data_IF_308108015981
#
_entry.id   IF_308108015981
#
_cell.length_a   1.000
_cell.length_b   1.000
_cell.length_c   1.000
_cell.angle_alpha   90.00
_cell.angle_beta   90.00
_cell.angle_gamma   90.00
#
_symmetry.space_group_name_H-M   'P 1'
#
loop_
_entity.id
_entity.type
_entity.pdbx_description
1 polymer ?
#
# COMPACT_ATOMS: atom_id res chain seq x y z
N UNK A 1 -13.22 -19.38 -56.23
CA UNK A 1 -12.42 -20.90 -55.69
C UNK A 1 -12.61 -20.76 -53.89
N UNK A 2 -13.87 -20.56 -53.58
CA UNK A 2 -13.24 -20.07 -51.22
C UNK A 2 -14.96 -20.13 -51.46
N UNK A 3 -15.27 -21.35 -52.12
CA UNK A 3 -17.07 -21.70 -51.38
C UNK A 3 -16.83 -23.59 -51.43
N UNK A 4 -16.12 -24.59 -50.44
CA UNK A 4 -16.01 -25.66 -51.19
C UNK A 4 -15.32 -26.52 -49.97
N UNK A 5 -15.65 -25.64 -48.67
CA UNK A 5 -15.00 -26.46 -46.91
C UNK A 5 -15.72 -26.33 -46.00
N UNK A 6 -17.27 -26.01 -46.23
CA UNK A 6 -18.34 -25.85 -45.46
C UNK A 6 -19.00 -26.42 -45.08
N UNK A 7 -18.88 -27.79 -45.39
CA UNK A 7 -20.02 -29.19 -45.98
C UNK A 7 -19.84 -30.47 -45.05
N UNK A 8 -18.25 -30.39 -44.29
CA UNK A 8 -18.24 -32.12 -44.27
C UNK A 8 -18.31 -31.49 -42.08
N UNK A 9 -18.16 -31.25 -41.31
CA UNK A 9 -18.70 -31.23 -39.71
C UNK A 9 -20.22 -31.05 -39.23
N UNK A 10 -20.77 -31.11 -40.37
CA UNK A 10 -22.15 -31.20 -39.85
C UNK A 10 -23.35 -32.65 -39.83
N UNK A 11 -22.50 -33.76 -39.34
CA UNK A 11 -23.28 -34.84 -38.82
C UNK A 11 -22.21 -35.69 -37.80
N UNK A 12 -21.95 -34.82 -36.45
CA UNK A 12 -22.40 -36.89 -35.27
C UNK A 12 -23.01 -35.91 -34.06
N UNK A 13 -24.63 -35.81 -33.82
CA UNK A 13 -25.04 -35.86 -33.02
C UNK A 13 -25.42 -36.97 -32.41
N UNK A 14 -25.60 -37.04 -31.17
CA UNK A 14 -26.53 -38.26 -30.43
C UNK A 14 -25.45 -39.40 -29.90
N UNK A 15 -25.22 -39.13 -28.57
CA UNK A 15 -25.30 -40.16 -27.91
C UNK A 15 -25.04 -40.28 -26.39
N UNK A 16 -26.56 -39.61 -25.49
CA UNK A 16 -26.71 -40.04 -23.98
C UNK A 16 -26.81 -41.17 -23.92
N UNK A 17 -26.50 -41.52 -22.42
CA UNK A 17 -27.32 -42.21 -21.54
C UNK A 17 -27.68 -41.66 -20.28
N UNK A 18 -29.05 -41.06 -19.93
CA UNK A 18 -29.34 -41.43 -18.68
C UNK A 18 -29.10 -42.20 -17.26
N UNK A 19 -29.65 -41.26 -15.95
CA UNK A 19 -29.42 -41.20 -15.30
C UNK A 19 -30.34 -42.53 -14.67
N UNK A 20 -29.84 -43.04 -13.65
CA UNK A 20 -30.90 -43.65 -12.26
C UNK A 20 -30.49 -43.95 -11.20
N UNK A 21 -31.52 -43.13 -10.29
CA UNK A 21 -31.72 -42.90 -8.84
C UNK A 21 -30.67 -43.21 -7.76
N UNK A 22 -30.80 -42.87 -6.54
CA UNK A 22 -31.76 -42.59 -6.07
C UNK A 22 -31.47 -42.68 -4.38
N UNK A 23 -31.50 -41.85 -3.20
CA UNK A 23 -31.52 -42.01 -1.81
C UNK A 23 -31.21 -40.47 -1.31
N UNK A 24 -31.76 -39.52 -0.66
CA UNK A 24 -33.05 -39.75 -0.21
C UNK A 24 -32.75 -39.53 1.54
N UNK A 25 -32.45 -39.03 2.05
CA UNK A 25 -32.68 -38.59 3.43
C UNK A 25 -32.85 -37.31 4.21
N UNK A 26 -33.72 -36.75 4.27
CA UNK A 26 -34.26 -35.79 5.21
C UNK A 26 -35.59 -35.73 5.10
N UNK A 27 -36.47 -35.80 6.12
CA UNK A 27 -36.96 -34.34 6.74
C UNK A 27 -37.66 -34.17 8.41
N UNK A 28 -38.03 -32.76 7.86
CA UNK A 28 -38.61 -32.48 9.58
C UNK A 28 -37.77 -31.68 10.37
N UNK A 29 -38.64 -30.54 11.08
CA UNK A 29 -39.59 -29.92 10.91
C UNK A 29 -39.36 -28.31 11.39
N UNK A 30 -39.96 -27.52 10.56
CA UNK A 30 -40.03 -25.61 11.02
C UNK A 30 -40.64 -25.48 11.78
N UNK A 31 -41.44 -23.97 12.01
CA UNK A 31 -41.25 -22.91 11.23
C UNK A 31 -41.69 -22.01 12.29
N UNK A 32 -41.63 -20.66 12.24
CA UNK A 32 -42.29 -18.99 12.51
C UNK A 32 -41.50 -18.07 12.21
N UNK A 33 -41.60 -16.53 11.59
CA UNK A 33 -42.12 -16.35 10.49
C UNK A 33 -41.72 -15.06 9.98
N UNK A 34 -41.86 -14.97 8.68
CA UNK A 34 -41.40 -13.87 7.60
C UNK A 34 -42.39 -12.31 7.93
N UNK A 35 -42.88 -11.40 6.95
CA UNK A 35 -41.82 -10.70 6.44
C UNK A 35 -42.27 -9.28 6.04
N UNK A 36 -41.60 -8.22 5.46
CA UNK A 36 -42.18 -6.94 4.98
C UNK A 36 -41.50 -5.67 4.48
N UNK A 37 -40.52 -6.05 3.65
CA UNK A 37 -41.21 -4.52 2.51
C UNK A 37 -41.32 -3.22 2.79
N UNK A 38 -40.44 -2.57 1.86
CA UNK A 38 -40.89 -1.14 1.59
C UNK A 38 -39.83 0.06 2.16
N UNK A 39 -39.28 0.65 1.42
CA UNK A 39 -38.45 2.35 1.05
C UNK A 39 -39.68 3.06 0.49
N UNK A 40 -39.93 4.45 0.56
CA UNK A 40 -39.48 5.00 0.63
C UNK A 40 -39.39 6.98 1.51
N UNK A 41 -39.03 7.83 2.02
CA UNK A 41 -39.30 8.95 1.45
C UNK A 41 -39.08 9.85 3.28
N UNK A 42 -38.01 11.09 2.50
CA UNK A 42 -38.47 12.42 2.86
C UNK A 42 -37.89 12.80 4.68
N UNK A 43 -36.81 13.35 4.58
CA UNK A 43 -36.87 14.62 6.16
C UNK A 43 -38.30 15.54 5.88
N UNK A 44 -38.53 15.91 7.49
CA UNK A 44 -38.34 17.01 7.47
C UNK A 44 -38.12 17.80 8.86
N UNK A 45 -37.66 19.31 8.88
CA UNK A 45 -36.78 19.27 9.78
C UNK A 45 -37.77 19.67 11.37
N UNK A 46 -36.72 19.76 12.64
CA UNK A 46 -37.56 19.82 13.81
C UNK A 46 -36.06 20.82 14.28
N UNK A 47 -36.52 21.97 14.89
CA UNK A 47 -35.17 22.88 15.76
C UNK A 47 -34.99 22.65 17.04
N UNK A 48 -34.37 23.18 17.54
CA UNK A 48 -33.03 22.61 18.50
C UNK A 48 -33.04 22.56 20.06
N UNK A 49 -32.78 21.43 20.53
CA UNK A 49 -32.45 21.09 21.88
C UNK A 49 -31.51 20.76 22.77
N UNK A 50 -31.35 22.46 23.24
CA UNK A 50 -30.66 22.16 24.66
C UNK A 50 -29.18 22.26 24.72
N UNK A 51 -28.08 22.90 24.52
CA UNK A 51 -27.30 22.80 25.50
C UNK A 51 -27.06 21.95 26.51
N UNK A 52 -25.97 21.69 26.81
CA UNK A 52 -25.78 20.72 28.57
C UNK A 52 -24.34 21.70 28.79
N UNK A 53 -24.82 22.35 29.78
CA UNK A 53 -24.20 23.59 30.76
C UNK A 53 -23.17 22.50 31.49
N UNK A 54 -22.34 23.46 30.55
CA UNK A 54 -20.53 23.14 31.93
C UNK A 54 -20.61 23.45 32.79
N UNK A 55 -20.68 22.72 34.50
CA UNK A 55 -20.46 22.97 35.52
C UNK A 55 -18.86 24.05 35.75
N UNK A 56 -18.68 25.09 35.46
CA UNK A 56 -17.35 25.42 36.14
C UNK A 56 -17.33 25.37 37.23
N UNK A 57 -16.32 23.83 37.87
CA UNK A 57 -15.22 23.82 38.55
C UNK A 57 -14.44 25.26 38.65
N UNK A 58 -14.55 25.99 40.05
CA UNK A 58 -13.67 27.13 40.29
C UNK A 58 -13.07 26.04 40.75
N UNK A 59 -11.67 26.67 40.29
CA UNK A 59 -10.25 26.19 40.74
C UNK A 59 -9.92 27.41 40.77
N UNK A 60 -9.23 28.16 42.14
CA UNK A 60 -8.79 28.43 43.02
C UNK A 60 -7.15 29.25 42.68
N UNK A 61 -6.84 30.42 41.87
CA UNK A 61 -5.42 30.70 41.12
C UNK A 61 -4.55 30.41 42.26
N UNK A 62 -3.98 28.77 42.64
CA UNK A 62 -2.54 29.16 42.88
C UNK A 62 -1.54 29.36 42.47
N UNK A 63 -0.97 30.42 43.28
CA UNK A 63 0.32 31.06 42.42
C UNK A 63 1.53 30.62 42.24
N UNK A 64 1.92 30.34 41.63
CA UNK A 64 3.22 29.41 40.73
C UNK A 64 3.33 29.55 39.25
N UNK A 65 3.33 30.86 38.38
CA UNK A 65 3.84 31.68 37.65
C UNK A 65 5.36 31.48 37.59
N UNK A 66 6.02 30.86 37.28
CA UNK A 66 7.08 31.09 37.44
C UNK A 66 7.86 30.30 36.00
N UNK A 67 7.66 30.64 35.31
CA UNK A 67 8.52 30.34 33.83
C UNK A 67 9.04 31.98 33.36
N UNK A 68 9.92 32.43 33.00
CA UNK A 68 10.06 33.81 32.59
C UNK A 68 10.25 33.87 31.31
N UNK A 69 9.88 35.07 31.28
CA UNK A 69 9.21 35.62 29.53
C UNK A 69 9.80 34.66 28.48
N UNK A 70 11.12 34.56 28.55
CA UNK A 70 12.15 34.08 27.87
C UNK A 70 11.87 32.37 27.53
N UNK A 71 11.30 31.62 28.74
CA UNK A 71 10.78 30.38 28.53
C UNK A 71 9.44 29.89 27.99
N UNK A 72 8.88 31.23 27.92
CA UNK A 72 7.31 30.81 27.52
C UNK A 72 7.79 30.85 25.92
N UNK A 73 8.21 32.20 25.32
CA UNK A 73 8.46 32.45 24.09
C UNK A 73 9.64 31.43 23.96
N UNK A 74 10.48 30.38 24.57
CA UNK A 74 10.91 29.08 23.92
C UNK A 74 10.03 28.08 23.11
N UNK A 75 8.81 27.72 24.54
CA UNK A 75 7.90 26.92 24.16
C UNK A 75 7.20 27.57 22.57
N UNK A 76 6.60 28.56 22.80
CA UNK A 76 5.69 28.81 21.70
C UNK A 76 6.61 28.73 20.20
N UNK A 77 8.10 29.08 20.36
CA UNK A 77 8.88 29.01 19.29
C UNK A 77 8.96 27.21 18.58
N UNK A 78 8.95 26.89 19.72
CA UNK A 78 9.66 25.07 19.54
C UNK A 78 7.92 24.82 18.98
N UNK A 79 6.70 24.97 19.63
CA UNK A 79 5.34 24.45 19.30
C UNK A 79 5.35 25.10 17.36
N UNK A 80 5.42 26.38 17.47
CA UNK A 80 5.50 27.06 15.93
C UNK A 80 6.18 26.16 15.00
N UNK A 81 7.26 26.06 15.20
CA UNK A 81 8.22 25.03 14.92
C UNK A 81 7.95 23.44 14.55
N UNK A 82 7.01 22.91 15.19
CA UNK A 82 6.59 21.61 15.00
C UNK A 82 5.33 21.70 14.17
N UNK A 83 4.69 23.04 14.54
CA UNK A 83 3.47 23.24 13.59
C UNK A 83 3.69 23.22 12.23
N UNK A 84 4.75 23.98 11.65
CA UNK A 84 5.26 24.50 10.41
C UNK A 84 5.82 22.92 10.13
N UNK A 85 6.34 21.92 10.68
CA UNK A 85 7.03 20.61 10.45
C UNK A 85 5.89 19.49 10.22
N UNK A 86 4.81 19.91 10.74
CA UNK A 86 3.36 18.72 10.65
C UNK A 86 2.74 19.46 9.17
N UNK A 87 2.40 20.84 8.94
CA UNK A 87 1.66 20.65 7.29
C UNK A 87 2.20 19.88 6.43
N UNK A 88 1.51 18.42 6.08
CA UNK A 88 2.11 18.04 4.96
C UNK A 88 1.79 18.61 3.36
N UNK A 89 3.33 19.27 3.26
CA UNK A 89 3.17 19.75 2.08
C UNK A 89 2.78 18.80 1.19
N UNK A 90 1.51 19.05 0.26
CA UNK A 90 1.10 18.39 -0.96
C UNK A 90 1.86 18.01 -2.16
N UNK A 91 1.90 16.19 -2.17
CA UNK A 91 3.52 15.98 -3.15
C UNK A 91 3.38 16.18 -4.48
N UNK A 92 4.36 16.96 -4.55
CA UNK A 92 4.58 17.28 -6.35
C UNK A 92 5.74 16.90 -6.97
N UNK A 93 5.65 16.23 -7.89
CA UNK A 93 7.18 15.32 -8.50
C UNK A 93 7.31 16.05 -9.30
N UNK A 94 8.44 16.67 -9.76
CA UNK A 94 8.52 17.86 -10.78
C UNK A 94 8.15 18.85 -11.13
N UNK A 95 7.12 19.20 -10.18
CA UNK A 95 6.37 20.38 -10.88
C UNK A 95 4.86 19.74 -11.00
N UNK A 96 4.02 18.65 -10.88
CA UNK A 96 3.09 17.86 -11.29
C UNK A 96 2.11 17.32 -9.78
N UNK A 97 1.25 17.16 -9.76
CA UNK A 97 0.66 16.43 -8.63
C UNK A 97 0.25 15.26 -8.84
N UNK A 98 -0.05 14.40 -7.43
CA UNK A 98 -0.09 12.71 -7.97
C UNK A 98 -1.24 12.47 -9.12
N UNK A 99 -2.40 13.42 -8.83
CA UNK A 99 -3.54 13.21 -9.84
C UNK A 99 -3.50 13.67 -11.25
N UNK A 100 -2.52 14.56 -11.38
CA UNK A 100 -2.05 14.71 -12.91
C UNK A 100 -1.35 13.74 -13.72
N UNK A 101 -0.07 13.30 -12.99
CA UNK A 101 1.35 12.25 -13.08
C UNK A 101 0.06 10.89 -13.44
N UNK A 102 -1.13 10.37 -13.02
CA UNK A 102 -2.04 9.23 -13.04
C UNK A 102 -2.87 9.55 -14.41
N UNK A 103 -2.97 10.70 -14.98
CA UNK A 103 -4.07 11.56 -16.28
C UNK A 103 -3.08 11.48 -17.29
N UNK A 104 -1.51 11.86 -16.99
CA UNK A 104 -0.45 11.75 -18.15
C UNK A 104 -0.33 10.30 -18.61
N UNK A 105 0.27 10.41 -19.89
CA UNK A 105 0.60 9.44 -20.74
C UNK A 105 1.77 8.69 -20.45
N UNK A 106 1.93 7.43 -20.39
CA UNK A 106 3.11 6.95 -19.65
C UNK A 106 4.75 7.61 -20.76
N UNK A 107 4.05 8.07 -22.08
CA UNK A 107 5.35 8.33 -22.96
C UNK A 107 6.06 9.87 -22.10
N UNK A 108 4.77 10.83 -21.86
CA UNK A 108 5.46 12.07 -21.03
C UNK A 108 5.89 11.61 -19.48
N UNK A 109 5.57 10.78 -19.06
CA UNK A 109 5.66 10.71 -17.54
C UNK A 109 7.18 10.08 -17.65
N UNK A 110 7.76 9.14 -18.69
CA UNK A 110 9.10 8.96 -19.11
C UNK A 110 10.02 10.15 -19.17
N UNK A 111 9.65 11.38 -20.56
CA UNK A 111 10.40 12.29 -19.89
C UNK A 111 10.24 13.15 -18.54
N UNK A 112 9.64 12.94 -17.81
CA UNK A 112 9.64 13.29 -16.37
C UNK A 112 10.73 12.92 -15.27
N UNK A 113 11.17 11.32 -15.53
CA UNK A 113 11.93 10.03 -14.96
C UNK A 113 13.24 10.38 -14.93
N UNK A 114 14.08 10.17 -14.04
CA UNK A 114 15.97 10.61 -13.78
C UNK A 114 16.10 9.33 -15.00
N UNK A 115 17.35 9.58 -15.99
CA UNK A 115 17.79 9.58 -17.04
C UNK A 115 18.12 7.60 -16.95
N UNK A 116 18.59 7.19 -15.83
CA UNK A 116 18.78 5.74 -15.83
C UNK A 116 17.46 5.23 -16.14
N UNK A 117 16.14 5.62 -15.14
CA UNK A 117 14.61 5.00 -15.19
C UNK A 117 14.39 5.75 -16.66
N UNK A 118 14.71 6.39 -17.73
CA UNK A 118 14.07 6.73 -19.22
C UNK A 118 14.52 4.90 -19.47
N UNK A 119 15.83 5.25 -19.65
CA UNK A 119 16.52 4.23 -20.43
C UNK A 119 16.33 2.92 -20.07
N UNK A 120 15.42 2.74 -19.23
CA UNK A 120 15.00 1.13 -18.74
C UNK A 120 13.71 0.76 -19.47
N UNK A 121 12.97 2.07 -19.50
CA UNK A 121 12.08 2.27 -20.17
C UNK A 121 11.71 1.80 -21.60
N UNK A 122 12.60 2.75 -22.41
CA UNK A 122 13.48 3.13 -23.40
C UNK A 122 13.79 1.60 -24.31
N UNK A 123 14.87 0.72 -23.77
CA UNK A 123 15.14 -0.23 -23.42
C UNK A 123 14.04 -1.57 -24.05
N UNK A 124 13.05 -1.26 -22.98
CA UNK A 124 12.44 -2.33 -22.90
C UNK A 124 12.47 -2.65 -21.82
N UNK A 125 11.70 -3.87 -20.96
CA UNK A 125 11.85 -4.55 -19.87
C UNK A 125 11.94 -6.18 -20.28
N UNK A 126 12.48 -6.77 -19.66
CA UNK A 126 12.74 -8.22 -19.79
C UNK A 126 11.45 -9.14 -19.47
N UNK A 127 11.09 -9.84 -19.96
CA UNK A 127 9.72 -10.80 -19.84
C UNK A 127 9.32 -10.98 -18.46
N UNK A 128 10.24 -11.42 -17.07
CA UNK A 128 9.90 -11.53 -16.07
C UNK A 128 9.60 -10.07 -15.62
N UNK A 129 10.41 -8.84 -15.84
CA UNK A 129 9.70 -7.73 -15.14
C UNK A 129 8.80 -7.21 -15.65
N UNK A 130 8.29 -7.63 -16.39
CA UNK A 130 6.74 -7.39 -17.67
C UNK A 130 5.84 -8.23 -17.15
N UNK A 131 5.96 -9.33 -16.85
CA UNK A 131 4.93 -10.36 -16.05
C UNK A 131 4.96 -9.79 -14.52
N UNK A 132 5.95 -9.20 -13.91
CA UNK A 132 5.73 -8.62 -12.19
C UNK A 132 4.48 -7.81 -12.50
N UNK A 133 5.01 -6.07 -13.62
CA UNK A 133 4.10 -4.95 -13.51
C UNK A 133 3.04 -5.47 -14.33
N UNK A 134 2.58 -6.56 -14.83
CA UNK A 134 1.65 -6.93 -15.44
C UNK A 134 0.95 -7.66 -14.05
N UNK A 135 1.49 -8.11 -12.99
CA UNK A 135 1.13 -9.06 -11.62
C UNK A 135 0.11 -7.75 -10.70
N UNK A 136 1.48 -6.37 -10.58
CA UNK A 136 1.20 -5.13 -9.81
C UNK A 136 -0.14 -4.36 -10.35
N UNK A 137 -0.44 -4.26 -11.44
CA UNK A 137 -1.62 -3.99 -11.77
C UNK A 137 -2.84 -4.51 -11.68
N UNK A 138 -2.95 -5.67 -11.95
CA UNK A 138 -4.03 -6.60 -11.86
C UNK A 138 -4.17 -7.08 -10.33
N UNK A 139 -3.30 -6.92 -9.11
CA UNK A 139 -3.62 -7.23 -8.02
C UNK A 139 -3.62 -6.35 -6.99
N UNK A 140 -4.50 -6.35 -6.00
CA UNK A 140 -4.23 -5.63 -4.90
C UNK A 140 -3.72 -6.37 -3.42
N UNK A 141 -3.11 -7.74 -3.76
CA UNK A 141 -2.59 -8.20 -2.94
C UNK A 141 -0.92 -8.26 -3.39
N UNK A 142 -0.17 -8.66 -1.64
CA UNK A 142 1.16 -8.20 -1.87
C UNK A 142 1.80 -8.68 -2.73
N UNK A 143 3.10 -8.65 -3.67
CA UNK A 143 3.28 -9.41 -4.95
C UNK A 143 4.77 -9.40 -4.35
N UNK A 144 5.06 -10.76 -4.13
CA UNK A 144 6.35 -10.92 -3.83
C UNK A 144 7.40 -10.91 -5.36
N UNK A 145 8.43 -10.49 -5.15
CA UNK A 145 8.97 -10.25 -6.44
C UNK A 145 10.99 -10.65 -5.75
N UNK A 146 11.63 -10.74 -6.97
CA UNK A 146 12.84 -11.33 -7.20
C UNK A 146 13.88 -10.17 -7.78
N UNK A 147 12.90 -9.28 -8.60
CA UNK A 147 13.14 -8.39 -9.29
C UNK A 147 13.10 -7.07 -8.66
N UNK A 148 14.38 -6.47 -8.30
CA UNK A 148 14.87 -5.54 -7.95
C UNK A 148 15.38 -4.25 -8.75
N UNK A 149 15.61 -4.19 -10.40
CA UNK A 149 15.71 -3.26 -10.96
C UNK A 149 14.39 -2.49 -12.03
N UNK A 150 13.34 -2.76 -11.09
CA UNK A 150 12.40 -2.10 -11.46
C UNK A 150 12.23 -0.78 -11.32
N UNK A 151 12.38 0.88 -12.02
CA UNK A 151 12.01 1.73 -11.54
C UNK A 151 10.45 2.03 -11.34
N UNK A 152 10.05 2.89 -10.14
CA UNK A 152 8.67 3.25 -9.51
C UNK A 152 8.16 4.07 -10.53
N UNK A 153 6.82 3.63 -11.34
CA UNK A 153 6.17 4.95 -11.79
C UNK A 153 4.65 4.77 -10.63
N UNK A 154 4.30 6.37 -11.02
CA UNK A 154 3.49 6.86 -10.53
C UNK A 154 2.03 5.64 -10.05
N UNK A 155 1.55 4.87 -11.44
CA UNK A 155 1.17 3.72 -11.17
C UNK A 155 0.69 2.68 -9.91
N UNK A 156 2.24 2.91 -9.23
CA UNK A 156 2.36 1.79 -8.31
C UNK A 156 2.47 2.18 -7.29
N UNK A 157 2.26 3.97 -6.97
CA UNK A 157 1.98 4.25 -5.48
C UNK A 157 0.53 3.57 -4.37
N UNK A 158 0.92 3.25 -3.30
CA UNK A 158 -0.21 2.10 -2.87
C UNK A 158 -0.33 1.33 -2.55
N UNK A 159 0.41 0.12 -4.02
CA UNK A 159 0.96 -1.21 -3.72
C UNK A 159 1.56 -1.61 -2.94
N UNK A 160 1.26 -2.49 -1.88
CA UNK A 160 2.49 -3.40 -1.14
C UNK A 160 3.43 -4.29 -1.90
N UNK A 161 4.73 -4.32 -1.84
CA UNK A 161 5.89 -5.43 -2.39
C UNK A 161 6.43 -5.53 -1.64
N UNK A 162 6.77 -7.08 -1.96
CA UNK A 162 7.41 -8.06 -1.14
C UNK A 162 8.89 -7.88 -1.77
N UNK A 163 9.60 -7.16 -1.42
CA UNK A 163 10.73 -7.52 -1.73
C UNK A 163 12.05 -8.14 -1.21
N UNK A 164 12.63 -9.43 -2.25
CA UNK A 164 13.42 -9.98 -1.84
C UNK A 164 15.03 -9.44 -1.70
N UNK A 165 15.36 -9.55 -0.11
CA UNK A 165 17.00 -9.09 0.44
C UNK A 165 17.86 -10.13 0.13
N UNK A 166 17.45 -10.97 -0.59
CA UNK A 166 18.55 -12.49 -0.38
C UNK A 166 18.50 -13.20 0.87
N UNK A 167 17.68 -12.78 1.80
CA UNK A 167 17.11 -13.96 2.90
C UNK A 167 15.69 -14.15 2.68
N UNK A 168 14.94 -12.96 3.03
CA UNK A 168 13.85 -13.18 3.46
C UNK A 168 13.06 -11.78 2.23
N UNK A 169 11.50 -11.70 2.33
CA UNK A 169 11.38 -10.82 2.08
C UNK A 169 10.71 -9.17 2.53
N UNK A 170 11.34 -8.19 2.08
CA UNK A 170 10.75 -7.14 3.20
C UNK A 170 9.54 -6.58 2.61
N UNK A 171 8.44 -6.35 2.78
CA UNK A 171 7.34 -5.78 2.69
C UNK A 171 7.57 -4.23 2.68
N UNK A 172 7.18 -3.81 1.45
CA UNK A 172 7.29 -2.10 1.10
C UNK A 172 5.93 -1.92 0.88
N UNK A 173 5.85 -0.57 1.57
CA UNK A 173 4.62 -0.07 0.68
C UNK A 173 5.46 1.43 0.40
N UNK A 174 4.42 1.64 -1.37
CA UNK A 174 4.85 2.24 -2.65
C UNK A 174 4.13 3.14 -2.08
N UNK A 175 5.47 4.56 -1.46
CA UNK A 175 4.66 5.92 -1.34
C UNK A 175 4.95 6.94 -2.55
N UNK A 176 4.54 8.13 -2.59
CA UNK A 176 4.90 9.01 -3.94
C UNK A 176 6.12 9.10 -3.84
N UNK A 177 6.54 9.84 -2.29
CA UNK A 177 8.02 9.82 -2.35
C UNK A 177 9.21 9.04 -2.82
N UNK A 178 8.62 7.85 -3.32
CA UNK A 178 9.44 6.84 -3.64
C UNK A 178 10.02 6.90 -5.66
N UNK A 179 8.84 7.40 -6.60
CA UNK A 179 8.89 7.94 -7.65
C UNK A 179 9.83 8.19 -8.38
N UNK A 180 10.74 7.26 -9.44
CA UNK A 180 11.93 7.91 -9.92
C UNK A 180 12.67 6.65 -9.28
N UNK A 181 12.82 6.55 -8.55
CA UNK A 181 13.92 5.35 -7.58
C UNK A 181 13.60 3.69 -7.73
N UNK A 182 14.25 2.86 -8.05
CA UNK A 182 14.34 1.42 -8.16
C UNK A 182 13.90 0.89 -6.73
N UNK A 183 13.19 -0.21 -6.98
CA UNK A 183 12.40 -1.27 -5.84
C UNK A 183 13.56 -1.39 -5.12
N UNK A 184 14.78 -2.05 -5.60
CA UNK A 184 15.90 -2.36 -5.17
C UNK A 184 16.34 -1.25 -3.58
N UNK A 185 16.40 -0.33 -4.29
CA UNK A 185 16.92 1.17 -2.84
C UNK A 185 16.36 0.69 -1.48
N UNK A 186 15.20 0.00 -1.54
CA UNK A 186 14.76 0.27 -0.30
C UNK A 186 14.87 -1.07 0.83
N UNK A 187 15.11 -1.81 -0.17
CA UNK A 187 15.38 -3.35 0.84
C UNK A 187 16.68 -3.48 0.71
N UNK A 188 17.79 -3.51 2.09
CA UNK A 188 18.78 -3.09 2.48
C UNK A 188 18.97 -4.62 1.93
N UNK A 189 20.10 -5.47 1.75
CA UNK A 189 20.75 -6.79 0.97
C UNK A 189 21.31 -7.07 2.32
N UNK A 190 22.40 -5.88 2.95
CA UNK A 190 23.76 -5.75 4.00
C UNK A 190 23.04 -5.53 5.45
N UNK A 191 23.93 -6.11 6.36
CA UNK A 191 23.33 -5.48 7.84
C UNK A 191 24.29 -4.52 7.70
N UNK A 192 24.25 -3.64 8.67
CA UNK A 192 24.88 -2.51 9.51
C UNK A 192 25.61 -2.92 9.88
N UNK A 193 27.56 -2.64 9.96
CA UNK A 193 28.43 -3.58 10.85
C UNK A 193 28.56 -2.44 11.71
N UNK A 194 28.25 -2.07 12.89
CA UNK A 194 28.79 -1.54 13.74
C UNK A 194 29.82 -1.76 14.40
N UNK A 195 30.83 -1.21 14.31
CA UNK A 195 32.25 -1.79 14.84
C UNK A 195 32.35 -0.86 16.34
N UNK A 196 31.48 -1.93 17.15
CA UNK A 196 31.93 -1.62 18.88
C UNK A 196 33.64 -2.14 18.55
N UNK A 197 34.25 -1.33 19.59
CA UNK A 197 35.60 -2.70 20.57
C UNK A 197 35.41 -3.80 20.17
N UNK A 198 36.20 -4.27 20.17
CA UNK A 198 36.69 -5.86 20.00
C UNK A 198 35.97 -6.70 20.10
N UNK A 199 34.98 -6.84 19.50
CA UNK A 199 34.02 -8.03 20.58
C UNK A 199 34.60 -9.34 21.05
N UNK A 200 34.74 -10.05 22.49
CA UNK A 200 35.02 -11.42 22.43
C UNK A 200 35.04 -12.05 21.97
N UNK A 201 35.60 -12.61 20.85
CA UNK A 201 36.19 -13.87 19.51
C UNK A 201 35.96 -12.43 18.38
N UNK A 202 36.03 -11.54 18.37
CA UNK A 202 36.24 -10.66 16.94
C UNK A 202 37.71 -11.45 16.18
N UNK A 203 38.84 -10.75 17.18
CA UNK A 203 39.95 -11.66 16.91
C UNK A 203 40.72 -13.11 17.17
N UNK A 204 40.98 -13.69 16.52
CA UNK A 204 41.94 -14.69 16.67
C UNK A 204 42.08 -14.96 17.80
N UNK A 205 42.79 -14.53 18.43
CA UNK A 205 43.00 -14.60 19.70
C UNK A 205 41.70 -14.31 21.11
N UNK A 206 40.91 -13.61 20.91
CA UNK A 206 39.89 -13.58 21.82
C UNK A 206 39.03 -14.39 21.39
N UNK A 207 38.99 -15.51 20.43
CA UNK A 207 37.93 -16.52 20.52
C UNK A 207 38.24 -17.61 21.65
N UNK A 208 39.32 -17.11 22.23
CA UNK A 208 39.25 -18.56 23.40
C UNK A 208 39.83 -18.03 24.50
N UNK A 209 39.20 -16.74 25.01
CA UNK A 209 38.70 -16.79 26.66
C UNK A 209 38.02 -17.86 27.23
N UNK A 210 38.41 -18.43 28.39
CA UNK A 210 37.31 -19.16 28.84
C UNK A 210 36.49 -18.08 29.69
N UNK A 211 35.37 -18.12 29.37
CA UNK A 211 34.34 -17.29 30.43
C UNK A 211 34.96 -18.53 32.05
N UNK A 212 34.90 -17.50 32.99
CA UNK A 212 35.13 -18.29 34.44
C UNK A 212 33.72 -17.96 34.89
#
# INVERSE_FOLDING_TARGET
MAEEKKKEDAKASAKAPAGDKGAAKAPAAAPAAKPGVAAPAAAPAAAPGAAPEVKEKKLKPSARHGGSAKAARRKLRKKKSQIGARRKKEFTYRGHTMEELLKMPFAEIIELLPARARRTYIRGLNSEQESFVRRLRGSEKPVKTHRREIPIIPEFVGKTVQLYNGKEFSPIDIKPEMIGHYLGEFAMTRKSVKHSGLGVGATRSSKFMPLK
#
